data_IF_679668900678
#
_entry.id   IF_679668900678
#
_cell.length_a   1.000
_cell.length_b   1.000
_cell.length_c   1.000
_cell.angle_alpha   90.00
_cell.angle_beta   90.00
_cell.angle_gamma   90.00
#
_symmetry.space_group_name_H-M   'P 1'
#
loop_
_entity.id
_entity.type
_entity.pdbx_description
1 polymer ?
#
# COMPACT_ATOMS: atom_id res chain seq x y z
N UNK A 1 -6.46 -17.50 -22.18
CA UNK A 1 -5.78 -16.68 -20.86
C UNK A 1 -4.03 -16.97 -21.02
N UNK A 2 -3.52 -15.88 -20.52
CA UNK A 2 -2.32 -15.73 -20.41
C UNK A 2 -1.62 -16.03 -19.32
N UNK A 3 -0.81 -17.04 -18.89
CA UNK A 3 0.04 -17.55 -18.10
C UNK A 3 0.59 -16.63 -17.55
N UNK A 4 0.16 -16.54 -15.86
CA UNK A 4 1.77 -15.77 -15.05
C UNK A 4 2.63 -16.53 -15.00
N UNK A 5 3.08 -18.01 -15.07
CA UNK A 5 4.44 -18.25 -15.36
C UNK A 5 5.41 -18.10 -16.43
N UNK A 6 4.56 -17.43 -17.59
CA UNK A 6 4.93 -16.78 -18.69
C UNK A 6 5.31 -15.38 -19.05
N UNK A 7 4.95 -14.94 -18.48
CA UNK A 7 4.40 -13.22 -18.25
C UNK A 7 6.06 -12.60 -18.30
N UNK A 8 6.14 -11.57 -18.59
CA UNK A 8 7.70 -10.77 -18.08
C UNK A 8 6.99 -9.12 -17.23
N UNK A 9 7.28 -9.23 -16.16
CA UNK A 9 6.76 -8.51 -15.03
C UNK A 9 7.95 -7.21 -14.28
N UNK A 10 7.74 -5.99 -14.92
CA UNK A 10 8.18 -4.82 -14.86
C UNK A 10 8.29 -4.11 -13.31
N UNK A 11 9.31 -4.13 -12.47
CA UNK A 11 9.20 -3.17 -11.30
C UNK A 11 9.51 -2.06 -11.31
N UNK A 12 8.95 -0.88 -11.06
CA UNK A 12 9.52 0.08 -11.36
C UNK A 12 9.96 0.92 -9.58
N UNK A 13 11.04 0.72 -9.26
CA UNK A 13 10.73 1.54 -7.38
C UNK A 13 11.03 0.03 -6.83
N UNK A 14 12.78 -0.19 -6.29
CA UNK A 14 12.79 -1.60 -6.04
C UNK A 14 13.23 -0.69 -4.50
N UNK A 15 12.18 -0.71 -3.77
CA UNK A 15 12.38 -0.08 -2.71
C UNK A 15 11.92 -1.02 -1.90
N UNK A 16 10.95 -1.55 0.03
CA UNK A 16 10.76 -2.48 0.67
C UNK A 16 9.18 -3.39 -0.39
N UNK A 17 8.66 -2.55 -1.60
CA UNK A 17 7.76 -2.74 -1.55
C UNK A 17 7.54 -3.55 -3.07
N UNK A 18 8.42 -2.64 -3.96
CA UNK A 18 8.66 -3.67 -5.37
C UNK A 18 9.61 -4.93 -5.15
N UNK A 19 11.22 -4.75 -4.40
CA UNK A 19 11.42 -5.71 -3.79
C UNK A 19 10.86 -6.94 -3.51
N UNK A 20 10.00 -6.72 -2.30
CA UNK A 20 8.85 -8.00 -1.86
C UNK A 20 8.12 -8.59 -3.19
N UNK A 21 7.36 -7.58 -3.77
CA UNK A 21 6.80 -8.25 -5.23
C UNK A 21 7.66 -9.00 -6.37
N UNK A 22 8.96 -8.49 -6.70
CA UNK A 22 9.84 -9.36 -7.27
C UNK A 22 10.46 -10.27 -7.06
N UNK A 23 10.58 -10.64 -4.80
CA UNK A 23 10.53 -11.66 -4.28
C UNK A 23 9.67 -12.81 -4.70
N UNK A 24 8.17 -11.87 -4.14
CA UNK A 24 7.22 -13.01 -4.22
C UNK A 24 6.79 -13.93 -5.46
N UNK A 25 7.28 -12.93 -6.88
CA UNK A 25 6.61 -13.70 -8.22
C UNK A 25 7.82 -14.53 -8.48
N UNK A 26 9.06 -14.41 -7.90
CA UNK A 26 10.32 -15.22 -7.96
C UNK A 26 9.39 -16.63 -7.61
N UNK A 27 9.48 -16.70 -6.11
CA UNK A 27 9.24 -18.15 -5.20
C UNK A 27 8.00 -18.33 -5.79
N UNK A 28 6.66 -17.84 -5.84
CA UNK A 28 5.37 -18.09 -5.69
C UNK A 28 5.25 -18.47 -7.32
N UNK A 29 6.01 -17.67 -8.01
CA UNK A 29 5.09 -17.81 -10.09
C UNK A 29 6.41 -18.28 -10.59
N UNK A 30 7.24 -18.07 -10.82
CA UNK A 30 8.24 -18.16 -12.11
C UNK A 30 8.96 -19.48 -11.56
N UNK A 31 9.27 -20.05 -10.23
CA UNK A 31 9.84 -21.25 -10.07
C UNK A 31 9.26 -22.73 -10.34
N UNK A 32 7.68 -22.20 -10.70
CA UNK A 32 7.33 -23.33 -11.02
C UNK A 32 7.97 -24.18 -12.64
N UNK A 33 7.85 -25.49 -12.74
CA UNK A 33 8.62 -25.77 -13.88
C UNK A 33 7.87 -25.11 -14.99
N UNK A 34 9.36 -25.44 -15.92
CA UNK A 34 8.69 -24.98 -17.59
C UNK A 34 8.21 -23.13 -17.45
N UNK A 35 8.16 -22.26 -16.28
CA UNK A 35 8.08 -21.40 -16.26
C UNK A 35 8.84 -20.40 -17.07
N UNK A 36 8.63 -19.26 -18.22
CA UNK A 36 9.43 -18.64 -19.03
C UNK A 36 9.74 -17.32 -18.92
N UNK A 37 8.50 -16.82 -17.67
CA UNK A 37 8.49 -15.42 -17.22
C UNK A 37 9.81 -15.25 -17.13
N UNK A 38 9.81 -13.25 -17.03
CA UNK A 38 11.19 -12.51 -16.85
C UNK A 38 10.68 -11.57 -15.71
N UNK A 39 11.13 -11.04 -14.99
CA UNK A 39 11.14 -10.30 -14.08
C UNK A 39 12.76 -8.96 -14.36
N UNK A 40 11.83 -8.18 -14.79
CA UNK A 40 12.69 -6.66 -15.03
C UNK A 40 12.83 -5.70 -13.89
N UNK A 41 13.80 -4.72 -13.74
CA UNK A 41 13.31 -4.08 -12.47
C UNK A 41 14.23 -3.05 -13.23
N UNK A 42 13.62 -1.43 -12.42
CA UNK A 42 14.17 -0.05 -12.60
C UNK A 42 14.08 0.36 -11.18
N UNK A 43 15.68 1.32 -10.86
CA UNK A 43 15.56 2.04 -10.00
C UNK A 43 16.57 2.69 -10.33
N UNK A 44 16.86 3.66 -8.90
CA UNK A 44 17.72 5.06 -8.97
C UNK A 44 19.08 4.64 -8.55
N UNK A 45 19.04 3.38 -7.81
CA UNK A 45 20.40 2.89 -7.13
C UNK A 45 20.47 1.85 -7.63
N UNK A 46 21.63 1.87 -8.31
CA UNK A 46 22.64 0.66 -8.86
C UNK A 46 23.11 -0.92 -7.82
N UNK A 47 23.10 -0.14 -6.62
CA UNK A 47 23.73 -1.09 -5.47
C UNK A 47 22.55 -1.86 -5.56
N UNK A 48 21.05 -1.77 -4.90
CA UNK A 48 19.92 -2.59 -5.05
C UNK A 48 19.66 -3.12 -6.40
N UNK A 49 19.80 -2.59 -7.28
CA UNK A 49 20.13 -3.59 -9.17
C UNK A 49 20.70 -4.38 -9.00
N UNK A 50 22.08 -4.37 -8.52
CA UNK A 50 23.24 -5.58 -8.39
C UNK A 50 22.50 -6.58 -7.27
N UNK A 51 22.12 -6.00 -6.35
CA UNK A 51 21.61 -7.19 -5.21
C UNK A 51 20.22 -7.90 -5.90
N UNK A 52 19.35 -7.40 -6.39
CA UNK A 52 18.43 -8.23 -6.81
C UNK A 52 18.89 -8.92 -7.98
N UNK A 53 19.88 -8.90 -9.12
CA UNK A 53 20.26 -9.63 -9.59
C UNK A 53 21.42 -10.64 -9.21
N UNK A 54 22.34 -10.13 -8.19
CA UNK A 54 22.92 -11.39 -7.89
C UNK A 54 22.26 -12.10 -7.27
N UNK A 55 21.28 -11.77 -6.14
CA UNK A 55 20.13 -12.98 -5.44
C UNK A 55 18.98 -13.89 -6.83
N UNK A 56 19.65 -13.36 -8.05
CA UNK A 56 18.58 -14.26 -8.78
C UNK A 56 17.15 -14.09 -8.93
N UNK A 57 17.27 -12.41 -8.41
CA UNK A 57 15.68 -12.23 -8.24
C UNK A 57 15.07 -11.44 -9.48
N UNK A 58 15.93 -10.87 -10.25
CA UNK A 58 16.20 -10.53 -11.57
C UNK A 58 17.07 -10.39 -12.25
N UNK A 59 15.76 -11.13 -13.65
CA UNK A 59 16.72 -11.54 -15.11
C UNK A 59 17.51 -10.33 -15.56
N UNK A 60 16.76 -9.00 -15.50
CA UNK A 60 17.49 -7.63 -16.06
C UNK A 60 17.43 -6.61 -15.26
N UNK A 61 18.20 -5.59 -14.78
CA UNK A 61 17.89 -4.26 -14.30
C UNK A 61 18.58 -3.13 -15.09
N UNK A 62 17.68 -2.43 -14.35
CA UNK A 62 17.99 -1.04 -15.80
C UNK A 62 18.03 0.07 -14.65
N UNK A 63 19.06 1.00 -15.15
CA UNK A 63 18.88 2.48 -14.72
C UNK A 63 18.09 3.09 -15.21
N UNK A 64 17.56 4.44 -14.39
CA UNK A 64 16.37 5.22 -14.65
C UNK A 64 16.18 5.57 -16.03
N UNK A 65 17.49 6.21 -16.78
CA UNK A 65 17.39 6.22 -17.94
C UNK A 65 17.18 5.26 -19.09
N UNK A 66 16.96 3.95 -18.87
CA UNK A 66 16.65 2.81 -19.34
C UNK A 66 15.35 2.31 -19.15
N UNK A 67 14.20 3.14 -18.46
CA UNK A 67 13.30 3.04 -18.18
C UNK A 67 12.59 2.01 -19.46
N UNK A 68 12.01 3.04 -20.64
CA UNK A 68 11.51 2.58 -21.88
C UNK A 68 11.69 0.99 -22.61
N UNK A 69 13.07 1.01 -21.84
CA UNK A 69 13.34 -1.07 -22.63
C UNK A 69 12.70 -1.22 -21.55
N UNK A 70 12.83 -1.10 -20.52
CA UNK A 70 12.03 -2.60 -19.32
C UNK A 70 10.61 -2.25 -19.71
N UNK A 71 10.01 -1.16 -19.91
CA UNK A 71 8.29 -0.92 -20.42
C UNK A 71 7.50 -1.70 -21.48
N UNK A 72 8.67 -1.18 -22.69
CA UNK A 72 8.36 -2.05 -23.84
C UNK A 72 8.63 -3.44 -23.96
N UNK A 73 9.00 -4.40 -22.84
CA UNK A 73 9.23 -5.84 -22.40
C UNK A 73 8.18 -5.93 -21.55
N UNK A 74 7.92 -5.66 -20.71
CA UNK A 74 7.10 -5.94 -19.71
C UNK A 74 5.39 -6.12 -20.05
N UNK A 75 4.75 -7.30 -20.06
CA UNK A 75 3.55 -7.26 -19.60
C UNK A 75 2.39 -6.87 -18.48
N UNK A 76 2.97 -7.28 -17.25
CA UNK A 76 2.50 -6.41 -16.10
C UNK A 76 3.35 -5.42 -15.35
N UNK A 77 3.33 -4.75 -15.56
CA UNK A 77 4.04 -3.80 -14.47
C UNK A 77 3.42 -2.82 -13.21
N UNK A 78 4.83 -3.26 -12.04
CA UNK A 78 4.22 -2.53 -10.92
C UNK A 78 4.97 -1.45 -10.83
N UNK A 79 4.13 -0.15 -10.57
CA UNK A 79 4.81 1.28 -10.00
C UNK A 79 5.21 1.35 -8.47
N UNK A 80 6.08 1.36 -7.92
CA UNK A 80 6.46 0.96 -6.75
C UNK A 80 7.10 2.11 -6.37
N UNK A 81 6.87 3.02 -6.33
CA UNK A 81 6.95 5.18 -6.20
C UNK A 81 6.22 5.85 -5.31
N UNK A 82 6.51 6.42 -5.16
CA UNK A 82 5.36 7.61 -3.88
C UNK A 82 4.20 7.84 -5.02
N UNK A 83 3.13 8.92 -4.72
CA UNK A 83 1.93 8.96 -5.48
C UNK A 83 2.13 9.72 -7.12
N UNK A 84 2.32 11.20 -6.29
CA UNK A 84 2.89 12.09 -7.25
C UNK A 84 3.96 11.76 -8.04
N UNK A 85 4.96 10.86 -7.89
CA UNK A 85 6.14 9.84 -8.42
C UNK A 85 5.73 9.32 -9.54
N UNK A 86 4.43 9.09 -9.37
CA UNK A 86 3.95 7.62 -9.90
C UNK A 86 2.53 8.42 -11.27
N UNK A 87 2.26 9.39 -10.80
CA UNK A 87 1.44 10.25 -11.45
C UNK A 87 2.29 11.00 -12.90
N UNK A 88 3.53 11.54 -12.29
CA UNK A 88 4.94 11.91 -13.09
C UNK A 88 5.23 10.38 -13.83
N UNK A 89 5.35 9.56 -13.31
CA UNK A 89 5.98 8.27 -14.23
C UNK A 89 4.84 7.96 -15.52
N UNK A 90 3.61 7.85 -14.71
CA UNK A 90 2.80 7.64 -15.75
C UNK A 90 2.85 8.45 -17.41
N UNK A 91 2.97 9.77 -16.65
CA UNK A 91 2.72 10.78 -17.59
C UNK A 91 4.03 11.27 -18.73
N UNK A 92 5.13 11.05 -17.92
CA UNK A 92 6.04 11.13 -18.85
C UNK A 92 6.27 9.23 -19.56
N UNK A 93 6.35 8.60 -19.16
CA UNK A 93 6.23 7.01 -20.08
C UNK A 93 5.00 6.70 -20.99
N UNK A 94 3.79 7.45 -20.94
CA UNK A 94 3.10 7.10 -21.31
C UNK A 94 2.48 6.17 -22.46
N UNK A 95 3.83 6.69 -23.87
CA UNK A 95 4.09 6.07 -24.76
C UNK A 95 5.07 4.51 -25.10
N UNK A 96 5.69 4.32 -23.87
CA UNK A 96 6.37 3.50 -23.57
C UNK A 96 6.03 1.79 -23.37
N UNK A 97 5.16 1.59 -22.82
CA UNK A 97 4.41 0.57 -22.69
C UNK A 97 4.28 -0.28 -23.55
N UNK A 98 4.36 -1.63 -23.18
CA UNK A 98 3.79 -2.34 -24.03
C UNK A 98 1.99 -2.49 -24.80
N UNK A 99 2.73 -2.94 -25.94
CA UNK A 99 0.65 -2.83 -26.16
C UNK A 99 0.24 -4.03 -25.73
N UNK A 100 -0.66 -3.61 -24.79
CA UNK A 100 -1.81 -5.15 -24.15
C UNK A 100 -0.93 -4.99 -22.73
N UNK A 101 -0.27 -4.23 -22.39
CA UNK A 101 0.56 -4.30 -20.66
C UNK A 101 -0.56 -3.76 -19.53
N UNK A 102 -0.15 -4.24 -18.49
CA UNK A 102 -0.77 -4.34 -17.91
C UNK A 102 -0.18 -3.09 -16.71
N UNK A 103 -0.45 -1.94 -15.94
CA UNK A 103 0.08 -1.59 -15.21
C UNK A 103 -0.54 -1.44 -13.99
N UNK A 104 -0.22 -1.53 -13.08
CA UNK A 104 -0.51 -1.12 -11.23
C UNK A 104 0.30 -0.49 -10.82
N UNK A 105 -0.19 0.32 -9.54
CA UNK A 105 0.51 0.89 -8.44
C UNK A 105 0.14 0.42 -6.72
N UNK A 106 0.84 0.80 -6.13
CA UNK A 106 0.83 0.46 -4.39
C UNK A 106 0.50 1.92 -3.93
N UNK A 107 0.11 2.80 -3.94
CA UNK A 107 -0.03 3.77 -3.22
C UNK A 107 -1.14 3.99 -2.27
N UNK A 108 -0.65 4.52 -1.44
CA UNK A 108 -2.29 4.38 -0.39
C UNK A 108 -3.26 5.13 -0.38
N UNK A 109 -3.06 6.49 -1.23
CA UNK A 109 -4.26 7.08 -1.92
C UNK A 109 -4.79 6.79 -3.42
N UNK A 110 -6.07 6.92 -3.57
CA UNK A 110 -6.28 6.67 -5.11
C UNK A 110 -7.04 7.72 -5.54
N UNK A 111 -8.16 8.56 -5.00
CA UNK A 111 -8.59 9.73 -5.56
C UNK A 111 -7.31 10.52 -6.37
N UNK A 112 -6.37 10.57 -6.49
CA UNK A 112 -4.71 11.27 -7.57
C UNK A 112 -5.03 10.95 -8.38
N UNK A 113 -5.23 9.42 -8.91
CA UNK A 113 -5.03 8.79 -10.30
C UNK A 113 -6.84 9.28 -10.50
N UNK A 114 -8.02 9.02 -9.99
CA UNK A 114 -8.84 8.67 -10.73
C UNK A 114 -9.00 10.15 -12.17
N UNK A 115 -8.45 11.08 -11.68
CA UNK A 115 -8.90 12.88 -12.15
C UNK A 115 -8.00 12.30 -13.50
N UNK A 116 -6.99 11.78 -13.47
CA UNK A 116 -5.78 11.98 -14.18
C UNK A 116 -5.63 10.75 -15.23
N UNK A 117 -6.49 9.36 -14.88
CA UNK A 117 -6.27 8.48 -16.11
C UNK A 117 -6.58 8.15 -17.05
N UNK A 118 -7.50 9.08 -17.66
CA UNK A 118 -7.67 9.03 -19.01
C UNK A 118 -6.81 10.00 -19.98
N UNK A 119 -6.52 10.24 -19.07
CA UNK A 119 -5.03 11.62 -20.05
C UNK A 119 -3.84 10.83 -19.95
N UNK A 120 -3.74 10.00 -18.99
CA UNK A 120 -2.34 9.16 -18.79
C UNK A 120 -2.04 8.48 -18.99
N UNK A 121 -2.99 7.51 -19.73
CA UNK A 121 -2.33 6.06 -20.47
C UNK A 121 -3.00 6.43 -21.77
N UNK A 122 -2.28 5.43 -22.62
CA UNK A 122 -3.41 4.55 -24.09
C UNK A 122 -3.87 3.87 -23.92
N UNK A 123 -5.35 4.07 -24.70
CA UNK A 123 -6.43 3.14 -24.40
C UNK A 123 -6.14 1.58 -24.86
N UNK A 124 -4.88 1.26 -25.15
CA UNK A 124 -4.60 -0.27 -25.53
C UNK A 124 -3.37 -1.06 -24.07
N UNK A 125 -3.29 -0.01 -23.42
CA UNK A 125 -2.83 -0.06 -21.78
C UNK A 125 -3.49 -0.17 -20.49
N UNK A 126 -4.09 -1.14 -19.55
CA UNK A 126 -5.04 -1.26 -18.65
C UNK A 126 -4.29 -1.11 -17.39
N UNK A 127 -5.05 0.06 -16.52
CA UNK A 127 -4.25 0.72 -15.52
C UNK A 127 -5.53 0.18 -14.49
N UNK A 128 -4.99 -1.05 -13.41
CA UNK A 128 -5.37 -1.56 -12.46
C UNK A 128 -5.42 -1.35 -11.40
N UNK A 129 -5.79 -0.18 -10.72
CA UNK A 129 -5.58 0.57 -9.20
C UNK A 129 -5.94 -0.54 -8.21
N UNK A 130 -4.44 -0.65 -7.54
CA UNK A 130 -4.50 -1.61 -6.41
C UNK A 130 -3.63 -0.79 -5.20
N UNK A 131 -4.21 -1.26 -4.43
CA UNK A 131 -3.48 -0.92 -2.92
C UNK A 131 -3.28 -2.31 -2.04
N UNK A 132 -1.39 -2.95 -2.16
CA UNK A 132 -1.52 -4.28 -0.68
C UNK A 132 -1.54 -3.26 0.47
N UNK A 133 -2.20 -4.03 1.00
CA UNK A 133 -2.56 -3.48 2.50
C UNK A 133 -1.49 -4.29 3.58
N UNK A 134 -0.65 -3.78 2.87
CA UNK A 134 0.88 -4.45 3.29
C UNK A 134 1.61 -3.31 3.70
N UNK A 135 2.69 -3.26 4.98
CA UNK A 135 3.66 -2.15 5.41
C UNK A 135 4.38 -2.57 6.04
N UNK A 136 5.72 -1.70 6.29
CA UNK A 136 6.38 -1.96 7.46
C UNK A 136 7.62 -0.55 7.86
N UNK A 137 8.17 -0.19 8.56
CA UNK A 137 8.93 0.64 9.30
C UNK A 137 9.88 0.47 8.44
N UNK A 138 10.21 -0.47 8.24
CA UNK A 138 11.48 -0.75 7.38
C UNK A 138 11.99 0.28 5.82
N UNK A 139 12.83 0.31 5.51
CA UNK A 139 12.67 0.79 4.09
C UNK A 139 13.89 0.25 3.63
N UNK A 140 13.95 0.11 1.90
CA UNK A 140 15.16 -0.14 1.25
C UNK A 140 14.84 -1.88 0.84
N UNK A 141 15.27 -1.84 -0.61
CA UNK A 141 15.32 -3.40 -1.37
C UNK A 141 15.85 -4.67 -0.06
N UNK A 142 16.77 -4.17 0.79
CA UNK A 142 17.30 -5.26 1.68
C UNK A 142 16.17 -5.67 3.04
N UNK A 143 15.28 -4.80 3.02
CA UNK A 143 14.51 -4.77 4.14
C UNK A 143 13.17 -6.24 3.21
N UNK A 144 13.03 -6.01 2.56
CA UNK A 144 12.28 -6.93 1.43
C UNK A 144 12.09 -8.43 1.36
N UNK A 145 11.11 -8.99 1.23
CA UNK A 145 10.47 -10.54 2.02
C UNK A 145 9.51 -10.93 0.85
N UNK A 146 9.80 -12.24 0.34
CA UNK A 146 8.94 -12.63 -0.35
C UNK A 146 7.52 -13.52 -0.12
N UNK A 147 7.71 -13.32 1.45
CA UNK A 147 6.27 -13.76 2.28
C UNK A 147 5.86 -12.34 2.79
N UNK A 148 6.00 -11.08 2.33
CA UNK A 148 5.87 -9.84 2.75
C UNK A 148 4.19 -9.52 3.00
N UNK A 149 3.14 -10.02 1.46
CA UNK A 149 2.10 -10.10 1.46
C UNK A 149 1.20 -11.26 2.21
N UNK A 150 1.81 -12.05 2.61
CA UNK A 150 1.11 -13.48 3.28
C UNK A 150 -0.17 -12.79 4.03
N UNK A 151 -1.34 -13.49 4.49
CA UNK A 151 -2.61 -13.02 5.30
C UNK A 151 -2.90 -11.37 5.20
N UNK A 152 -2.52 -10.87 3.99
CA UNK A 152 -2.76 -9.14 4.29
C UNK A 152 -3.30 -9.12 2.98
N UNK A 153 -4.44 -8.30 2.84
CA UNK A 153 -5.65 -8.03 2.08
C UNK A 153 -5.16 -6.97 0.46
N UNK A 154 -5.45 -7.29 -0.33
CA UNK A 154 -5.28 -6.16 -1.37
C UNK A 154 -6.20 -5.71 -1.75
N UNK A 155 -6.35 -4.74 -2.01
CA UNK A 155 -8.04 -3.56 -2.35
C UNK A 155 -7.45 -2.84 -4.01
N UNK A 156 -8.78 -3.53 -5.04
CA UNK A 156 -8.61 -3.44 -5.54
C UNK A 156 -9.56 -2.35 -6.19
N UNK A 157 -9.45 -0.77 -6.41
CA UNK A 157 -10.18 0.29 -6.87
C UNK A 157 -10.63 0.10 -8.45
N UNK A 158 -11.17 -0.85 -8.92
CA UNK A 158 -11.76 -1.13 -10.37
C UNK A 158 -12.90 -0.08 -11.10
N UNK A 159 -12.21 0.54 -12.45
CA UNK A 159 -12.61 1.29 -12.99
C UNK A 159 -13.37 0.64 -14.10
N UNK A 160 -14.39 1.51 -14.65
CA UNK A 160 -15.33 0.92 -15.72
C UNK A 160 -14.47 0.66 -17.04
N UNK A 161 -13.66 1.27 -17.23
CA UNK A 161 -12.39 0.66 -18.58
C UNK A 161 -11.95 -0.36 -18.41
N UNK A 162 -11.80 -1.22 -17.11
CA UNK A 162 -10.77 -1.78 -17.01
C UNK A 162 -11.13 -3.27 -17.97
N UNK A 163 -10.43 -3.84 -18.26
CA UNK A 163 -10.63 -5.37 -18.95
C UNK A 163 -11.04 -6.37 -18.46
N UNK A 164 -11.63 -7.27 -18.41
CA UNK A 164 -12.46 -8.35 -17.61
C UNK A 164 -11.33 -8.92 -17.20
N UNK A 165 -10.82 -9.57 -18.51
CA UNK A 165 -9.45 -10.85 -18.48
C UNK A 165 -8.44 -10.09 -17.73
N UNK A 166 -8.12 -8.98 -18.16
CA UNK A 166 -6.73 -8.29 -17.28
C UNK A 166 -7.06 -8.23 -16.03
N UNK A 167 -8.26 -7.94 -15.12
CA UNK A 167 -8.71 -7.57 -14.05
C UNK A 167 -8.90 -9.19 -13.22
N UNK A 168 -9.01 -10.40 -13.78
CA UNK A 168 -9.38 -11.31 -13.32
C UNK A 168 -8.01 -11.90 -13.51
N UNK A 169 -6.91 -11.46 -14.25
CA UNK A 169 -5.53 -11.93 -14.09
C UNK A 169 -4.65 -11.63 -12.98
N UNK A 170 -4.73 -10.38 -12.67
CA UNK A 170 -4.52 -9.51 -11.66
C UNK A 170 -5.17 -10.18 -10.14
N UNK A 171 -6.21 -10.13 -10.34
CA UNK A 171 -6.51 -11.19 -9.00
C UNK A 171 -6.36 -12.60 -8.83
N UNK A 172 -6.06 -13.18 -9.62
CA UNK A 172 -5.37 -14.04 -9.78
C UNK A 172 -3.57 -14.11 -9.22
N UNK A 173 -3.05 -13.06 -9.65
CA UNK A 173 -1.40 -13.08 -9.50
C UNK A 173 -1.30 -12.51 -8.17
N UNK A 174 -2.51 -11.79 -7.34
CA UNK A 174 -2.52 -11.74 -5.90
C UNK A 174 -2.47 -12.47 -5.33
N UNK A 175 -3.50 -13.18 -5.79
CA UNK A 175 -3.66 -14.26 -4.30
C UNK A 175 -2.43 -15.30 -4.20
N UNK A 176 -1.79 -15.43 -5.66
CA UNK A 176 -0.20 -16.32 -6.16
C UNK A 176 0.79 -15.95 -5.25
N UNK A 177 0.30 -14.19 -5.38
CA UNK A 177 1.88 -13.94 -4.11
C UNK A 177 1.30 -13.95 -2.60
N UNK A 178 0.15 -14.17 -2.30
CA UNK A 178 -0.10 -14.81 -0.77
C UNK A 178 -1.10 -13.78 -0.01
N UNK A 179 -1.27 -13.00 -0.90
CA UNK A 179 -3.10 -12.01 -0.53
C UNK A 179 -4.14 -13.08 0.23
N UNK A 180 -4.43 -13.05 1.17
CA UNK A 180 -5.47 -14.10 1.49
C UNK A 180 -6.98 -13.17 1.22
N UNK A 181 -6.99 -12.03 1.30
CA UNK A 181 -8.08 -11.27 0.78
C UNK A 181 -8.55 -9.98 0.10
N UNK A 182 -9.05 -10.12 -0.73
CA UNK A 182 -9.26 -9.38 -2.13
C UNK A 182 -10.52 -8.42 -2.01
N UNK A 183 -10.48 -6.87 -1.77
CA UNK A 183 -11.48 -6.58 -2.01
C UNK A 183 -11.79 -5.27 -2.71
N UNK A 184 -12.91 -5.37 -3.67
CA UNK A 184 -13.16 -4.14 -4.53
C UNK A 184 -13.94 -3.14 -4.29
N UNK A 185 -13.64 -2.05 -4.53
CA UNK A 185 -14.27 -0.78 -4.21
C UNK A 185 -13.88 0.33 -5.22
N UNK A 186 -14.74 1.53 -4.90
CA UNK A 186 -14.37 2.70 -5.82
C UNK A 186 -13.15 3.75 -4.79
N UNK A 187 -12.36 4.24 -6.06
CA UNK A 187 -11.25 5.50 -5.03
C UNK A 187 -11.80 6.13 -4.28
N UNK A 188 -12.93 6.86 -4.03
CA UNK A 188 -13.57 7.51 -3.14
C UNK A 188 -13.76 7.10 -1.76
N UNK A 189 -14.33 5.50 -1.91
CA UNK A 189 -14.54 4.82 -0.98
C UNK A 189 -12.88 4.25 -0.29
N UNK A 190 -12.75 3.96 -0.92
CA UNK A 190 -10.77 3.39 -0.51
C UNK A 190 -10.49 4.41 0.45
N UNK A 191 -10.90 5.83 -0.09
CA UNK A 191 -9.59 6.93 0.28
C UNK A 191 -10.34 7.57 1.73
N UNK A 192 -11.92 7.04 1.63
CA UNK A 192 -12.03 7.43 2.92
C UNK A 192 -12.26 6.43 4.05
N UNK A 193 -12.56 4.81 3.55
CA UNK A 193 -11.88 4.08 4.58
C UNK A 193 -10.31 3.92 5.03
N UNK A 194 -9.44 4.15 4.11
CA UNK A 194 -7.80 4.31 4.31
C UNK A 194 -7.78 5.51 5.39
N UNK A 195 -8.77 7.26 5.19
CA UNK A 195 -8.67 8.01 6.13
C UNK A 195 -8.58 7.89 7.38
N UNK A 196 -9.72 7.02 7.80
CA UNK A 196 -9.82 6.37 9.11
C UNK A 196 -9.03 5.40 9.78
N UNK A 197 -8.85 4.01 8.83
CA UNK A 197 -8.19 2.65 9.39
C UNK A 197 -6.60 2.94 9.63
N UNK A 198 -6.14 4.02 8.75
CA UNK A 198 -4.97 3.82 8.66
C UNK A 198 -4.05 5.23 8.95
N UNK A 199 -4.77 6.60 7.98
CA UNK A 199 -4.35 7.81 7.93
C UNK A 199 -4.24 8.08 9.54
N UNK A 200 -5.74 8.01 10.22
CA UNK A 200 -6.11 8.42 11.38
C UNK A 200 -5.36 8.31 12.44
N UNK A 201 -5.21 6.93 12.37
CA UNK A 201 -4.33 6.05 13.37
C UNK A 201 -2.76 6.62 13.44
N UNK A 202 -2.16 6.77 12.37
CA UNK A 202 -0.63 7.64 12.32
C UNK A 202 -0.84 9.11 12.57
N UNK A 203 -1.84 9.81 12.93
CA UNK A 203 -2.06 11.17 13.29
C UNK A 203 -2.11 10.74 14.37
N UNK A 204 -2.78 9.82 15.53
CA UNK A 204 -3.16 9.41 16.36
C UNK A 204 -1.83 9.46 17.08
N UNK A 205 -1.49 8.51 16.83
CA UNK A 205 -0.09 8.05 17.20
C UNK A 205 1.07 9.09 17.52
N UNK A 206 1.21 9.79 16.13
CA UNK A 206 2.07 10.73 15.70
C UNK A 206 1.54 12.18 17.16
N UNK A 207 0.87 12.41 17.55
CA UNK A 207 0.17 13.52 18.26
C UNK A 207 0.57 13.25 19.53
N UNK A 208 0.00 11.35 19.95
CA UNK A 208 0.61 11.04 21.46
C UNK A 208 2.00 11.53 21.55
N UNK A 209 2.90 10.98 20.64
CA UNK A 209 4.36 11.01 20.70
C UNK A 209 4.64 12.22 21.53
N UNK A 210 4.16 13.69 20.15
CA UNK A 210 4.64 14.61 20.44
C UNK A 210 3.93 15.69 21.33
N UNK A 211 2.93 15.33 21.93
CA UNK A 211 2.15 15.39 23.49
C UNK A 211 3.39 15.23 24.33
N UNK A 212 4.09 14.32 24.37
CA UNK A 212 5.36 14.09 25.43
C UNK A 212 5.67 14.98 25.84
N UNK A 213 6.06 14.92 27.03
CA UNK A 213 7.02 16.39 27.80
C UNK A 213 8.17 15.57 28.37
N UNK A 214 8.19 14.46 28.95
CA UNK A 214 8.83 13.99 29.39
C UNK A 214 10.12 13.24 28.77
N UNK A 215 10.70 12.87 27.95
CA UNK A 215 11.63 11.73 27.56
C UNK A 215 12.12 10.52 28.03
N UNK A 216 12.15 10.72 29.10
CA UNK A 216 12.16 9.43 30.20
C UNK A 216 10.70 8.84 30.10
N UNK A 217 9.67 9.20 29.63
CA UNK A 217 8.15 8.83 29.91
C UNK A 217 7.92 7.28 29.21
N UNK A 218 8.93 6.81 28.26
CA UNK A 218 9.00 5.05 28.44
C UNK A 218 9.14 4.39 28.93
N UNK A 219 9.73 4.59 30.35
CA UNK A 219 10.28 4.04 31.40
C UNK A 219 8.84 3.63 32.05
N UNK A 220 8.05 4.40 31.79
CA UNK A 220 6.12 4.35 32.42
C UNK A 220 5.65 3.26 31.43
N UNK A 221 6.10 3.21 30.02
CA UNK A 221 5.61 2.64 29.45
C UNK A 221 5.13 1.33 29.33
N UNK A 222 3.67 0.70 28.57
CA UNK A 222 3.71 -0.72 28.69
C UNK A 222 2.88 -1.12 27.70
N UNK A 223 2.84 -2.43 27.20
CA UNK A 223 2.21 -2.87 25.91
C UNK A 223 1.25 -2.07 25.04
N UNK A 224 0.07 -1.55 25.89
CA UNK A 224 -0.14 -0.35 25.16
C UNK A 224 0.24 1.08 24.60
N UNK A 225 0.75 1.62 25.64
CA UNK A 225 1.66 2.62 24.55
C UNK A 225 2.51 2.27 23.90
N UNK A 226 3.55 0.82 24.01
CA UNK A 226 4.21 0.76 22.91
C UNK A 226 3.19 0.06 21.54
N UNK A 227 2.20 -0.24 21.49
CA UNK A 227 1.10 -0.76 20.45
C UNK A 227 0.84 0.83 19.99
N UNK A 228 0.52 2.07 20.86
CA UNK A 228 -0.48 2.80 20.06
C UNK A 228 0.84 3.53 19.36
N UNK A 229 2.07 3.66 19.67
CA UNK A 229 3.44 4.37 19.14
C UNK A 229 4.34 4.18 18.23
N UNK A 230 3.96 2.65 18.19
CA UNK A 230 4.87 1.92 17.40
C UNK A 230 4.72 2.26 15.91
N UNK A 231 3.76 2.67 15.54
CA UNK A 231 3.51 3.19 13.99
C UNK A 231 3.73 5.10 14.26
N UNK A 232 4.62 5.63 15.03
CA UNK A 232 4.61 7.19 15.15
C UNK A 232 6.22 7.03 14.38
N UNK A 233 6.85 6.05 14.20
CA UNK A 233 8.36 5.78 13.96
C UNK A 233 8.15 6.13 11.77
N UNK A 234 7.46 7.13 11.76
CA UNK A 234 7.03 7.14 10.27
C UNK A 234 7.79 7.70 9.28
N UNK A 235 8.04 7.22 7.78
CA UNK A 235 8.48 8.01 6.60
C UNK A 235 8.23 9.11 6.41
N UNK A 236 8.49 10.47 6.91
CA UNK A 236 7.42 11.60 7.00
C UNK A 236 7.65 12.26 5.71
N UNK A 237 8.16 12.14 4.56
CA UNK A 237 7.91 12.63 3.27
C UNK A 237 6.88 11.70 2.48
N UNK A 238 6.89 10.38 2.53
CA UNK A 238 5.73 9.96 2.26
C UNK A 238 4.30 9.98 2.81
N UNK A 239 4.36 9.74 4.22
CA UNK A 239 3.23 10.35 4.99
C UNK A 239 2.47 11.31 4.60
N UNK A 240 3.31 12.66 4.81
CA UNK A 240 3.28 14.11 4.43
C UNK A 240 2.39 14.04 3.51
N UNK A 241 2.61 13.47 1.54
CA UNK A 241 2.28 13.63 0.61
C UNK A 241 0.93 12.53 0.64
N UNK A 242 1.03 11.20 1.32
CA UNK A 242 -0.74 10.69 1.77
C UNK A 242 -1.60 11.63 2.38
N UNK A 243 -1.10 12.22 3.21
CA UNK A 243 -2.01 13.29 4.31
C UNK A 243 -2.83 14.05 3.38
N UNK A 244 -1.67 15.15 2.79
CA UNK A 244 -2.29 16.19 1.81
C UNK A 244 -3.20 15.37 0.51
N UNK A 245 -2.93 14.67 0.00
CA UNK A 245 -3.57 13.91 -1.00
C UNK A 245 -4.47 13.47 -0.52
N UNK A 246 -5.13 13.24 0.43
CA UNK A 246 -6.02 12.65 0.87
C UNK A 246 -6.58 13.87 2.06
N UNK A 247 -6.51 15.09 2.62
CA UNK A 247 -6.58 15.94 3.61
C UNK A 247 -8.75 16.15 3.26
N UNK A 248 -9.18 16.10 2.88
CA UNK A 248 -10.77 16.81 3.35
C UNK A 248 -10.89 15.26 3.64
N UNK A 249 -10.76 14.09 3.31
CA UNK A 249 -11.61 12.80 4.02
C UNK A 249 -10.82 12.60 5.64
N UNK A 250 -9.43 13.03 5.19
CA UNK A 250 -8.80 12.78 6.37
C UNK A 250 -9.13 13.86 7.89
N UNK A 251 -9.37 15.07 7.78
CA UNK A 251 -9.53 15.91 8.31
C UNK A 251 -10.96 16.14 8.84
N UNK A 252 -12.00 15.68 7.96
CA UNK A 252 -13.70 15.02 8.81
C UNK A 252 -13.06 13.95 9.58
N UNK A 253 -12.54 13.56 9.09
CA UNK A 253 -12.30 12.09 10.89
C UNK A 253 -11.42 12.71 11.52
N UNK A 254 -10.69 13.15 11.67
CA UNK A 254 -9.63 14.43 12.86
C UNK A 254 -10.38 14.80 13.61
N UNK A 255 -11.84 15.56 12.90
CA UNK A 255 -12.43 16.39 13.57
C UNK A 255 -13.66 15.55 14.43
N UNK A 256 -13.85 14.51 13.71
CA UNK A 256 -14.63 13.27 14.65
C UNK A 256 -14.23 12.64 15.68
N UNK A 257 -13.02 12.43 15.53
CA UNK A 257 -12.45 12.27 16.72
C UNK A 257 -11.85 13.25 17.74
N UNK A 258 -11.83 14.19 17.25
CA UNK A 258 -11.29 15.62 18.57
C UNK A 258 -12.74 15.37 19.40
N UNK A 259 -13.85 15.36 18.26
CA UNK A 259 -14.90 15.86 18.79
C UNK A 259 -15.36 14.80 20.25
N UNK A 260 -15.17 13.57 20.12
CA UNK A 260 -14.92 12.62 21.24
C UNK A 260 -14.11 11.81 21.93
N UNK A 261 -12.61 12.42 21.68
CA UNK A 261 -11.84 12.89 22.63
C UNK A 261 -12.06 13.85 23.89
N UNK A 262 -12.78 15.21 23.51
CA UNK A 262 -13.50 16.46 23.87
C UNK A 262 -14.99 15.26 25.12
N UNK A 263 -15.21 14.88 24.33
CA UNK A 263 -16.49 14.08 24.78
C UNK A 263 -16.07 13.25 26.15
N UNK A 264 -15.31 12.23 26.32
CA UNK A 264 -14.32 11.74 27.20
C UNK A 264 -13.69 12.52 28.34
N UNK A 265 -13.35 13.67 27.66
CA UNK A 265 -12.21 14.86 28.68
C UNK A 265 -13.26 15.46 29.40
N UNK A 266 -14.51 15.92 29.06
CA UNK A 266 -15.69 16.14 29.73
C UNK A 266 -16.06 15.70 31.16
N UNK A 267 -16.80 14.45 30.30
CA UNK A 267 -17.16 13.34 31.46
C UNK A 267 -16.00 12.82 32.87
N UNK A 268 -14.89 12.77 32.50
CA UNK A 268 -13.34 12.70 33.15
C UNK A 268 -13.62 13.82 34.23
N UNK A 269 -13.78 15.40 33.72
CA UNK A 269 -13.75 16.38 34.96
C UNK A 269 -14.75 17.00 35.16
N UNK A 270 -15.80 16.67 35.09
CA UNK A 270 -17.54 16.73 35.69
C UNK A 270 -17.50 15.39 36.79
N UNK A 271 -16.64 14.40 36.55
CA UNK A 271 -16.69 12.95 37.23
C UNK A 271 -17.82 12.08 37.26
N UNK A 272 -18.52 12.18 36.06
CA UNK A 272 -19.96 11.75 35.46
C UNK A 272 -19.34 10.19 35.44
N UNK A 273 -19.18 9.36 36.07
CA UNK A 273 -18.73 8.26 36.30
C UNK A 273 -19.74 7.10 35.47
N UNK A 274 -21.30 7.94 35.58
CA UNK A 274 -22.13 7.21 34.94
C UNK A 274 -21.82 7.13 33.85
N UNK A 275 -21.86 8.40 32.48
CA UNK A 275 -21.94 8.94 31.37
C UNK A 275 -20.24 8.03 30.74
N UNK A 276 -19.15 7.93 31.77
CA UNK A 276 -17.92 7.56 31.56
C UNK A 276 -17.91 6.08 30.84
N UNK A 277 -19.04 5.35 32.07
CA UNK A 277 -19.38 3.64 31.99
C UNK A 277 -20.17 3.30 30.87
N UNK A 278 -21.06 4.26 30.34
CA UNK A 278 -21.64 3.62 28.99
C UNK A 278 -21.06 4.47 28.17
N UNK A 279 -20.08 5.37 27.70
CA UNK A 279 -19.27 4.99 26.85
C UNK A 279 -18.41 4.37 26.58
N UNK A 280 -17.99 3.43 27.27
CA UNK A 280 -17.04 2.51 27.64
C UNK A 280 -17.75 1.24 26.77
N UNK A 281 -18.81 0.64 27.69
CA UNK A 281 -19.72 -0.11 27.16
C UNK A 281 -20.12 -0.39 25.41
N UNK A 282 -20.57 1.07 25.05
CA UNK A 282 -21.01 1.73 23.45
C UNK A 282 -19.19 1.00 23.01
N UNK A 283 -18.17 1.92 23.49
CA UNK A 283 -16.95 1.00 22.75
C UNK A 283 -16.60 -0.22 22.86
N UNK A 284 -17.15 -1.23 23.29
CA UNK A 284 -16.68 -2.35 23.76
C UNK A 284 -18.04 -3.33 22.91
N UNK A 285 -19.09 -3.30 22.41
CA UNK A 285 -20.01 -3.22 21.84
C UNK A 285 -19.82 -2.72 20.45
N UNK A 286 -19.12 -2.37 19.92
CA UNK A 286 -18.98 -1.16 18.77
C UNK A 286 -17.90 -1.98 17.98
N UNK A 287 -16.13 -2.21 18.94
CA UNK A 287 -15.26 -3.00 18.72
C UNK A 287 -16.01 -4.64 18.19
N UNK A 288 -16.31 -5.16 19.02
CA UNK A 288 -17.01 -6.64 18.85
C UNK A 288 -17.93 -6.59 17.21
N UNK A 289 -18.92 -5.26 17.00
CA UNK A 289 -19.47 -5.25 15.91
C UNK A 289 -18.48 -5.61 14.61
N UNK A 290 -17.49 -4.77 15.02
CA UNK A 290 -16.18 -4.50 13.72
C UNK A 290 -15.78 -5.54 12.78
N UNK A 291 -15.67 -6.61 13.90
CA UNK A 291 -14.95 -8.10 13.78
C UNK A 291 -13.62 -8.21 13.31
N UNK A 292 -12.79 -9.11 14.30
CA UNK A 292 -11.67 -9.22 13.77
C UNK A 292 -10.87 -8.74 12.44
N UNK A 293 -9.98 -7.91 12.20
CA UNK A 293 -9.22 -7.61 10.81
C UNK A 293 -8.36 -8.81 10.84
N UNK A 294 -8.23 -9.72 11.31
CA UNK A 294 -7.52 -10.87 11.14
C UNK A 294 -7.85 -12.26 12.31
N UNK A 295 -8.78 -12.57 11.62
CA UNK A 295 -8.78 -14.51 12.06
C UNK A 295 -7.80 -15.40 11.59
N UNK A 296 -6.61 -14.88 11.62
CA UNK A 296 -5.66 -15.76 11.36
C UNK A 296 -5.57 -17.19 12.54
N UNK A 297 -6.60 -17.84 12.06
CA UNK A 297 -6.32 -19.29 12.41
C UNK A 297 -5.11 -19.68 12.74
N UNK A 298 -4.78 -19.74 14.11
CA UNK A 298 -3.15 -20.41 14.87
C UNK A 298 -3.05 -21.12 13.84
#
# INVERSE_FOLDING_TARGET
MKNLKDLTYGIVGLGIMGGSFAKAIRQNILSQSGSTGKILVCNRSTACLSMAVNEGIADEAFTQDKTSELLKKSDIVFVCLYPHATLEFLKNYKNDFKSGAIVTDISGVKGIFEKSLPELLRPDVDFIIGHPMAGGEKEGYAASNAKFFVNHNYIFCRQTFNSEENYNLMKTLVTELGFTRITETTCDIHDNKIGFTSQLCHVIASALVQSARDPEITAFGGGSFEDLTRIAMINAPLWTELFISNKEKLCAHIDSFHKKMEEFRTAIMEEDSQKLKEMLEETREKRLMMGSVCTVSK
#
